data_IF_696970485017
#
_entry.id   IF_696970485017
#
_cell.length_a   1.000
_cell.length_b   1.000
_cell.length_c   1.000
_cell.angle_alpha   90.00
_cell.angle_beta   90.00
_cell.angle_gamma   90.00
#
_symmetry.space_group_name_H-M   'P 1'
#
loop_
_entity.id
_entity.type
_entity.pdbx_description
1 polymer ?
#
# COMPACT_ATOMS: atom_id res chain seq x y z
N UNK A 1 51.79 -42.79 -60.96
CA UNK A 1 53.17 -43.15 -60.52
C UNK A 1 53.34 -43.15 -58.94
N UNK A 2 54.52 -44.02 -58.38
CA UNK A 2 54.44 -43.99 -57.02
C UNK A 2 52.99 -44.11 -55.89
N UNK A 3 53.16 -45.26 -55.50
CA UNK A 3 54.12 -45.98 -54.54
C UNK A 3 53.05 -45.70 -53.09
N UNK A 4 52.90 -47.55 -52.40
CA UNK A 4 53.24 -48.61 -51.70
C UNK A 4 52.56 -48.91 -50.72
N UNK A 5 52.23 -49.97 -50.65
CA UNK A 5 52.08 -51.30 -49.99
C UNK A 5 51.16 -51.46 -48.52
N UNK A 6 50.95 -52.12 -48.14
CA UNK A 6 51.35 -53.65 -47.98
C UNK A 6 49.87 -54.01 -46.67
N UNK A 7 48.98 -55.36 -47.43
CA UNK A 7 48.75 -56.65 -46.55
C UNK A 7 49.27 -56.67 -45.15
N UNK A 8 48.26 -56.39 -44.19
CA UNK A 8 48.12 -57.87 -43.20
C UNK A 8 47.40 -57.81 -42.27
N UNK A 9 46.40 -58.85 -42.71
CA UNK A 9 45.32 -59.61 -41.52
C UNK A 9 46.24 -60.16 -40.57
N UNK A 10 45.75 -59.60 -39.56
CA UNK A 10 45.81 -61.08 -38.04
C UNK A 10 44.72 -60.57 -37.12
N UNK A 11 44.15 -61.95 -36.35
CA UNK A 11 42.89 -62.18 -35.73
C UNK A 11 43.27 -61.76 -34.09
N UNK A 12 42.24 -60.79 -34.11
CA UNK A 12 42.45 -61.67 -32.53
C UNK A 12 40.41 -61.29 -32.17
N UNK A 13 40.45 -63.14 -31.83
CA UNK A 13 39.10 -63.52 -31.46
C UNK A 13 38.81 -62.31 -30.35
N UNK A 14 36.84 -62.10 -30.25
CA UNK A 14 36.49 -61.39 -29.38
C UNK A 14 36.71 -62.70 -28.19
N UNK A 15 36.73 -61.92 -27.24
CA UNK A 15 36.63 -62.49 -26.00
C UNK A 15 34.96 -62.29 -25.44
N UNK A 16 34.10 -63.04 -25.88
CA UNK A 16 32.82 -63.13 -25.45
C UNK A 16 32.69 -62.92 -23.82
N UNK A 17 33.88 -62.56 -23.48
CA UNK A 17 33.47 -61.92 -21.32
C UNK A 17 33.60 -60.85 -21.33
N UNK A 18 33.44 -59.85 -22.37
CA UNK A 18 33.56 -58.20 -22.45
C UNK A 18 32.09 -57.63 -22.81
N UNK A 19 30.75 -58.49 -22.96
CA UNK A 19 29.54 -57.66 -22.40
C UNK A 19 28.64 -57.68 -21.92
N UNK A 20 28.85 -58.48 -20.53
CA UNK A 20 28.42 -58.37 -19.37
C UNK A 20 28.91 -56.87 -18.17
N UNK A 21 29.26 -56.47 -19.17
CA UNK A 21 29.00 -54.50 -17.96
C UNK A 21 28.41 -53.81 -19.64
N UNK A 22 27.20 -54.59 -19.71
CA UNK A 22 25.95 -53.62 -20.02
C UNK A 22 25.61 -52.97 -18.65
N UNK A 23 25.96 -51.65 -19.04
CA UNK A 23 25.20 -50.28 -17.98
C UNK A 23 24.34 -51.10 -17.55
N UNK A 24 24.87 -50.98 -15.91
CA UNK A 24 24.15 -50.54 -14.66
C UNK A 24 23.41 -49.09 -15.14
N UNK A 25 22.42 -48.90 -15.86
CA UNK A 25 21.91 -47.31 -16.06
C UNK A 25 21.47 -46.94 -14.91
N UNK A 26 22.02 -46.19 -15.05
CA UNK A 26 22.17 -45.36 -13.01
C UNK A 26 20.53 -45.21 -13.06
N UNK A 27 19.93 -45.77 -12.16
CA UNK A 27 18.41 -45.54 -12.01
C UNK A 27 18.18 -44.50 -11.73
N UNK A 28 17.87 -43.33 -12.61
CA UNK A 28 17.76 -41.56 -12.19
C UNK A 28 16.49 -41.62 -12.06
N UNK A 29 15.87 -41.05 -10.59
CA UNK A 29 14.61 -40.45 -10.06
C UNK A 29 14.22 -39.91 -11.17
N UNK A 30 12.64 -39.76 -11.37
CA UNK A 30 12.02 -38.05 -11.36
C UNK A 30 12.42 -37.15 -11.20
N UNK A 31 12.56 -36.43 -12.06
CA UNK A 31 12.63 -34.77 -11.13
C UNK A 31 11.99 -34.52 -10.39
N UNK A 32 10.34 -34.88 -11.87
CA UNK A 32 9.14 -34.37 -11.06
C UNK A 32 8.42 -35.90 -10.48
N UNK A 33 7.28 -36.11 -9.18
CA UNK A 33 6.43 -36.45 -9.29
C UNK A 33 4.84 -36.20 -8.84
N UNK A 34 3.90 -36.64 -8.87
CA UNK A 34 2.29 -36.47 -9.34
C UNK A 34 1.97 -36.16 -7.98
N UNK A 35 1.20 -35.20 -7.69
CA UNK A 35 0.76 -34.78 -6.60
C UNK A 35 -0.14 -36.03 -5.78
N UNK A 36 -0.10 -36.46 -5.00
CA UNK A 36 -0.43 -37.47 -4.13
C UNK A 36 -1.82 -37.33 -3.56
N UNK A 37 -2.85 -37.92 -3.67
CA UNK A 37 -3.67 -37.48 -2.59
C UNK A 37 -3.61 -37.25 -1.10
N UNK A 38 -2.79 -37.79 -0.53
CA UNK A 38 -2.22 -37.33 0.74
C UNK A 38 -1.29 -35.96 0.68
N UNK A 39 -0.83 -35.32 -0.64
CA UNK A 39 0.03 -34.34 -0.82
C UNK A 39 -1.08 -33.35 -1.09
N UNK A 40 -2.52 -33.81 -1.26
CA UNK A 40 -3.85 -32.34 -1.92
C UNK A 40 -4.16 -32.18 -0.83
N UNK A 41 -4.38 -33.61 0.20
CA UNK A 41 -5.03 -33.21 1.48
C UNK A 41 -4.37 -32.39 2.55
N UNK A 42 -3.09 -32.57 2.90
CA UNK A 42 -2.22 -31.58 3.48
C UNK A 42 -1.94 -30.66 3.16
N UNK A 43 -1.84 -30.15 1.46
CA UNK A 43 -2.15 -28.59 0.87
C UNK A 43 -3.24 -28.03 1.17
N UNK A 44 -4.68 -28.74 1.24
CA UNK A 44 -5.86 -28.14 1.56
C UNK A 44 -5.74 -27.73 3.17
N UNK A 45 -5.19 -28.33 4.05
CA UNK A 45 -5.09 -27.59 5.61
C UNK A 45 -3.88 -26.49 5.51
N UNK A 46 -3.55 -26.61 4.75
CA UNK A 46 -2.55 -25.47 4.68
C UNK A 46 -3.30 -24.31 4.52
N UNK A 47 -3.20 -23.00 5.31
CA UNK A 47 -3.19 -21.38 4.71
C UNK A 47 -2.25 -21.03 5.10
N UNK A 48 -1.97 -19.51 3.94
CA UNK A 48 -1.12 -18.34 4.12
C UNK A 48 -1.33 -18.34 5.67
N UNK A 49 0.19 -18.05 5.98
CA UNK A 49 0.14 -17.20 7.30
C UNK A 49 -0.48 -16.16 7.49
N UNK A 50 -1.74 -15.82 7.93
CA UNK A 50 -2.01 -15.19 8.46
C UNK A 50 -1.43 -14.36 9.45
N UNK A 51 -0.99 -13.09 9.31
CA UNK A 51 -0.70 -12.30 10.43
C UNK A 51 -1.82 -12.59 11.72
N UNK A 52 -1.34 -12.62 12.96
CA UNK A 52 -2.23 -13.16 14.16
C UNK A 52 -2.54 -12.19 14.43
N UNK A 53 -3.80 -11.75 15.27
CA UNK A 53 -4.19 -10.53 16.03
C UNK A 53 -3.58 -9.73 16.51
N UNK A 54 -2.73 -10.05 17.33
CA UNK A 54 -1.09 -9.56 17.32
C UNK A 54 -0.35 -9.02 16.84
N UNK A 55 0.12 -9.29 15.72
CA UNK A 55 0.91 -8.91 14.18
C UNK A 55 -0.22 -7.12 14.07
N UNK A 56 -1.21 -7.90 13.63
CA UNK A 56 -2.20 -6.59 13.05
C UNK A 56 -2.32 -5.56 14.33
N UNK A 57 -2.99 -5.76 15.70
CA UNK A 57 -2.73 -4.89 17.03
C UNK A 57 -1.71 -4.12 16.79
N UNK A 58 -0.15 -4.87 16.56
CA UNK A 58 1.14 -4.11 16.95
C UNK A 58 1.13 -3.33 15.43
N UNK A 59 0.47 -3.62 14.21
CA UNK A 59 0.38 -2.52 13.44
C UNK A 59 -0.17 -1.44 13.46
N UNK A 60 -1.34 -1.35 14.03
CA UNK A 60 -2.09 -0.15 14.40
C UNK A 60 -1.45 0.70 15.69
N UNK A 61 -1.00 -0.03 16.30
CA UNK A 61 -0.49 0.81 17.58
C UNK A 61 1.05 1.61 16.95
N UNK A 62 1.86 0.86 16.22
CA UNK A 62 2.59 1.41 15.34
C UNK A 62 2.49 3.08 14.45
N UNK A 63 1.26 2.41 13.79
CA UNK A 63 0.28 3.72 12.79
C UNK A 63 0.01 4.62 13.28
N UNK A 64 -0.83 4.18 14.63
CA UNK A 64 -1.10 5.39 15.82
C UNK A 64 0.12 5.86 16.47
N UNK A 65 1.35 5.80 17.07
CA UNK A 65 2.31 6.26 17.20
C UNK A 65 3.32 6.97 16.23
N UNK A 66 3.14 6.43 15.16
CA UNK A 66 3.89 7.41 14.27
C UNK A 66 2.65 9.17 13.99
N UNK A 67 1.48 8.27 13.78
CA UNK A 67 0.65 9.87 13.31
C UNK A 67 0.62 10.49 14.73
N UNK A 68 0.26 10.34 16.19
CA UNK A 68 0.94 11.13 17.51
C UNK A 68 2.43 11.33 17.69
N UNK A 69 3.43 10.90 17.07
CA UNK A 69 4.90 11.88 16.99
C UNK A 69 4.62 12.90 16.03
N UNK A 70 4.24 12.26 14.88
CA UNK A 70 4.23 13.51 13.66
C UNK A 70 3.82 14.33 14.50
N UNK A 71 2.14 14.35 14.81
CA UNK A 71 1.03 15.40 15.67
C UNK A 71 1.67 16.57 16.31
N UNK A 72 2.56 15.79 17.18
CA UNK A 72 3.63 16.68 18.46
C UNK A 72 4.53 17.40 17.95
N UNK A 73 5.46 16.63 16.99
CA UNK A 73 6.80 17.09 16.16
C UNK A 73 6.20 18.86 15.73
N UNK A 74 5.18 18.50 14.57
CA UNK A 74 4.72 19.86 14.07
C UNK A 74 4.30 20.63 14.68
N UNK A 75 3.40 20.75 16.00
CA UNK A 75 2.73 21.16 17.11
C UNK A 75 4.08 22.03 17.81
N UNK A 76 5.27 21.07 18.17
CA UNK A 76 6.43 21.71 18.94
C UNK A 76 7.35 22.76 17.49
N UNK A 77 7.68 22.75 16.38
CA UNK A 77 7.64 23.26 15.44
C UNK A 77 7.21 24.47 14.85
N UNK A 78 6.05 24.54 15.35
CA UNK A 78 5.14 25.86 14.75
C UNK A 78 4.97 26.87 15.79
N UNK A 79 4.88 26.45 17.58
CA UNK A 79 4.81 26.71 18.13
C UNK A 79 6.66 27.45 18.22
N UNK A 80 7.63 26.97 18.12
CA UNK A 80 9.02 27.57 18.33
C UNK A 80 8.78 29.09 17.35
N UNK A 81 8.67 28.30 15.99
CA UNK A 81 8.84 29.41 14.74
C UNK A 81 7.86 30.73 15.07
N UNK A 82 6.23 30.23 15.70
CA UNK A 82 5.47 31.71 16.00
C UNK A 82 6.03 32.06 17.35
N UNK A 83 7.30 31.76 18.30
CA UNK A 83 7.99 32.28 19.48
C UNK A 83 8.37 33.34 18.48
N UNK A 84 9.28 32.83 17.36
CA UNK A 84 10.94 33.79 16.71
C UNK A 84 9.64 34.74 15.96
N UNK A 85 8.24 34.63 15.40
CA UNK A 85 7.82 35.56 14.82
C UNK A 85 7.08 36.38 15.92
N UNK A 86 6.71 36.30 17.12
CA UNK A 86 6.30 36.97 18.48
C UNK A 86 7.47 37.78 18.47
N UNK A 87 9.13 37.67 18.70
CA UNK A 87 10.12 38.51 18.85
C UNK A 87 10.68 39.04 17.71
N UNK A 88 10.12 38.90 16.56
CA UNK A 88 10.77 40.09 15.77
C UNK A 88 12.20 39.56 14.80
N UNK A 89 12.13 37.61 15.41
CA UNK A 89 13.44 36.82 14.97
C UNK A 89 12.98 36.44 13.20
N UNK A 90 12.08 36.09 13.33
CA UNK A 90 11.68 35.92 11.93
C UNK A 90 10.23 36.62 11.35
N UNK A 91 10.16 37.33 9.66
CA UNK A 91 9.08 37.70 9.27
C UNK A 91 7.86 36.43 9.22
N UNK A 92 6.67 36.97 8.89
CA UNK A 92 5.55 36.17 8.44
C UNK A 92 6.04 35.68 7.19
N UNK A 93 6.35 36.32 6.09
CA UNK A 93 6.40 35.39 5.21
C UNK A 93 8.01 34.32 5.14
N UNK A 94 8.76 34.37 5.80
CA UNK A 94 9.65 33.25 6.82
C UNK A 94 8.84 32.43 7.02
N UNK A 95 8.16 32.53 8.21
CA UNK A 95 7.23 31.65 8.88
C UNK A 95 6.70 30.98 8.02
N UNK A 96 5.77 31.24 6.89
CA UNK A 96 5.16 30.76 6.31
C UNK A 96 6.09 30.40 4.77
N UNK A 97 7.27 30.38 4.67
CA UNK A 97 8.02 29.47 4.34
C UNK A 97 8.90 28.15 4.78
N UNK A 98 9.18 28.74 5.80
CA UNK A 98 9.51 27.57 6.97
C UNK A 98 8.32 26.47 7.06
N UNK A 99 6.95 27.22 7.09
CA UNK A 99 5.78 25.85 7.39
C UNK A 99 5.85 25.03 5.89
N UNK A 100 5.96 25.63 4.60
CA UNK A 100 5.73 24.87 3.06
C UNK A 100 6.92 23.71 3.33
N UNK A 101 8.38 23.88 4.11
CA UNK A 101 9.51 23.40 3.87
C UNK A 101 9.36 22.60 4.75
N UNK A 102 8.76 22.70 6.04
CA UNK A 102 8.79 21.46 6.73
C UNK A 102 7.53 20.52 6.61
N UNK A 103 7.00 20.22 5.09
CA UNK A 103 6.24 19.59 4.40
C UNK A 103 7.18 18.75 3.77
N UNK A 104 7.76 18.80 3.04
CA UNK A 104 8.94 18.54 2.06
C UNK A 104 10.18 18.27 2.36
N UNK A 105 10.84 19.17 2.87
CA UNK A 105 11.92 19.29 3.07
C UNK A 105 12.68 18.97 4.52
N UNK A 106 11.11 18.72 5.65
CA UNK A 106 12.35 18.25 6.87
C UNK A 106 12.44 17.13 7.22
N UNK A 107 13.13 16.51 8.12
CA UNK A 107 14.69 15.42 8.30
C UNK A 107 13.14 14.48 9.12
N UNK A 108 12.69 15.19 10.09
CA UNK A 108 12.29 13.97 10.76
C UNK A 108 10.88 13.79 10.38
N UNK A 109 10.14 14.51 9.84
CA UNK A 109 8.88 14.50 8.77
C UNK A 109 9.09 13.45 7.57
N UNK A 110 10.20 13.08 6.98
CA UNK A 110 10.97 12.40 6.26
C UNK A 110 11.25 11.09 6.79
N UNK A 111 11.61 10.85 8.02
CA UNK A 111 11.91 9.81 8.35
C UNK A 111 10.96 9.04 8.85
N UNK A 112 10.02 9.75 9.53
CA UNK A 112 8.26 9.07 9.71
C UNK A 112 7.66 9.01 8.57
N UNK A 113 7.98 9.41 7.22
CA UNK A 113 7.10 9.11 6.10
C UNK A 113 8.07 7.54 5.73
N UNK A 114 9.09 7.60 5.65
CA UNK A 114 9.77 6.42 5.91
C UNK A 114 9.87 5.06 6.38
N UNK A 115 9.14 4.84 7.75
CA UNK A 115 8.21 4.49 8.62
C UNK A 115 7.07 4.12 7.95
N UNK A 116 6.22 4.95 7.53
CA UNK A 116 4.68 4.46 7.48
C UNK A 116 4.99 3.80 5.57
N UNK A 117 5.75 4.14 5.00
CA UNK A 117 5.94 3.57 3.42
C UNK A 117 6.31 1.93 3.69
N UNK A 118 7.62 2.04 4.56
CA UNK A 118 7.68 0.37 5.18
C UNK A 118 6.58 -0.30 5.89
N UNK A 119 6.07 0.16 6.59
CA UNK A 119 4.97 -0.32 7.08
C UNK A 119 3.84 -1.01 5.87
N UNK A 120 3.24 0.33 4.88
CA UNK A 120 2.58 0.55 3.69
C UNK A 120 2.77 -0.90 2.33
N UNK A 121 4.44 -0.76 2.12
CA UNK A 121 5.14 -2.20 1.68
C UNK A 121 4.85 -3.51 2.38
N UNK A 122 5.36 -3.69 2.88
CA UNK A 122 4.62 -4.76 4.20
C UNK A 122 3.98 -5.18 4.12
N UNK A 123 2.62 -4.48 4.30
CA UNK A 123 1.15 -5.11 3.99
C UNK A 123 1.05 -5.59 3.40
N UNK A 124 1.42 -4.85 1.54
CA UNK A 124 1.10 -5.01 0.42
C UNK A 124 1.80 -6.64 -0.04
N UNK A 125 3.19 -6.73 0.43
CA UNK A 125 3.78 -7.90 0.45
C UNK A 125 2.78 -9.10 0.89
N UNK A 126 2.32 -8.81 2.49
CA UNK A 126 1.74 -9.63 3.00
C UNK A 126 0.02 -10.04 2.30
N UNK A 127 -0.10 -9.29 1.25
CA UNK A 127 -1.40 -9.27 0.57
C UNK A 127 -1.09 -10.04 -0.41
N UNK A 128 -0.27 -9.60 -1.07
CA UNK A 128 0.34 -10.34 -2.54
C UNK A 128 0.49 -12.02 -2.30
N UNK A 129 1.53 -12.22 -1.13
CA UNK A 129 2.14 -13.17 -0.53
C UNK A 129 0.31 -14.09 -0.40
N UNK A 130 -0.42 -13.82 0.11
CA UNK A 130 -1.60 -14.95 0.52
C UNK A 130 -2.39 -14.60 -0.95
N UNK A 131 -2.52 -14.03 -1.76
CA UNK A 131 -2.86 -14.21 -3.18
C UNK A 131 -2.29 -15.33 -3.96
N UNK A 132 -1.15 -15.10 -4.42
CA UNK A 132 0.00 -15.83 -4.78
C UNK A 132 -0.21 -17.28 -4.25
N UNK A 133 -0.61 -17.74 -2.79
CA UNK A 133 -0.57 -18.60 -2.31
C UNK A 133 -2.08 -19.07 -2.44
N UNK A 134 -2.91 -18.37 -2.09
CA UNK A 134 -4.01 -18.72 -2.59
C UNK A 134 -4.47 -19.45 -4.37
N UNK A 135 -3.99 -18.61 -4.61
CA UNK A 135 -3.94 -18.67 -6.54
C UNK A 135 -3.19 -20.42 -6.99
N UNK A 136 -1.69 -20.46 -6.28
CA UNK A 136 -0.70 -21.35 -6.27
C UNK A 136 -1.77 -22.69 -5.77
N UNK A 137 -1.85 -22.53 -4.79
CA UNK A 137 -2.93 -23.75 -4.28
C UNK A 137 -4.41 -24.09 -5.30
N UNK A 138 -4.94 -23.30 -5.40
CA UNK A 138 -6.56 -23.66 -6.74
C UNK A 138 -5.55 -24.31 -7.90
N UNK A 139 -4.76 -24.20 -8.06
CA UNK A 139 -3.91 -24.21 -9.79
C UNK A 139 -3.57 -26.18 -9.04
N UNK A 140 -2.78 -26.33 -8.61
CA UNK A 140 -2.39 -27.42 -8.01
C UNK A 140 -3.97 -28.49 -7.68
N UNK A 141 -4.35 -28.07 -7.02
CA UNK A 141 -5.92 -28.37 -6.54
C UNK A 141 -6.55 -29.10 -8.15
N UNK A 142 -6.89 -28.49 -9.21
CA UNK A 142 -7.10 -28.51 -10.31
C UNK A 142 -6.48 -29.62 -10.85
N UNK A 143 -4.93 -29.94 -10.66
CA UNK A 143 -4.20 -30.84 -11.40
C UNK A 143 -4.77 -32.11 -11.37
N UNK A 144 -4.90 -33.21 -12.29
CA UNK A 144 -5.43 -34.60 -12.56
C UNK A 144 -3.97 -35.18 -13.05
N UNK A 145 -3.68 -36.47 -11.98
CA UNK A 145 -2.73 -36.87 -12.65
C UNK A 145 -2.05 -38.22 -12.11
N UNK A 146 -2.34 -39.30 -13.02
CA UNK A 146 -2.44 -40.35 -12.22
C UNK A 146 -1.17 -40.53 -11.13
N UNK A 147 -1.34 -41.66 -10.46
CA UNK A 147 -0.47 -42.11 -9.21
C UNK A 147 0.63 -43.07 -9.88
N UNK A 148 1.89 -42.48 -9.38
CA UNK A 148 3.01 -42.98 -9.66
C UNK A 148 3.11 -44.87 -9.56
N UNK A 149 3.38 -45.30 -10.76
CA UNK A 149 3.54 -47.36 -10.84
C UNK A 149 4.55 -46.95 -11.29
N UNK A 150 5.32 -48.34 -11.45
CA UNK A 150 6.96 -48.66 -11.87
C UNK A 150 6.51 -48.49 -13.50
N UNK A 151 5.27 -48.85 -13.95
CA UNK A 151 4.72 -49.22 -15.40
C UNK A 151 4.45 -47.32 -16.00
N UNK A 152 4.66 -46.45 -15.28
CA UNK A 152 4.09 -45.04 -15.61
C UNK A 152 5.17 -44.15 -15.37
N UNK A 153 6.10 -44.96 -14.54
CA UNK A 153 7.75 -43.92 -14.20
C UNK A 153 7.84 -43.38 -15.19
N UNK A 154 8.40 -44.07 -16.45
CA UNK A 154 8.79 -43.62 -17.54
C UNK A 154 8.04 -42.02 -17.94
N UNK A 155 6.83 -41.80 -17.81
CA UNK A 155 6.07 -40.72 -17.80
C UNK A 155 6.74 -39.63 -17.89
N UNK A 156 6.96 -39.63 -16.16
CA UNK A 156 7.41 -39.09 -15.10
C UNK A 156 9.08 -38.65 -15.56
N UNK A 157 9.74 -39.14 -15.82
CA UNK A 157 11.36 -38.95 -16.51
C UNK A 157 11.42 -38.33 -17.53
N UNK A 158 10.44 -38.29 -18.47
CA UNK A 158 10.59 -37.47 -19.58
C UNK A 158 9.58 -36.05 -19.20
N UNK A 159 8.85 -35.72 -19.04
CA UNK A 159 8.70 -34.49 -18.19
C UNK A 159 9.90 -33.87 -17.72
N UNK A 160 10.86 -33.57 -18.56
CA UNK A 160 12.17 -31.92 -18.05
C UNK A 160 11.22 -30.49 -17.06
N UNK A 161 11.87 -30.44 -16.58
CA UNK A 161 11.66 -29.81 -15.32
C UNK A 161 11.26 -28.55 -15.93
N UNK A 162 10.50 -28.32 -16.81
CA UNK A 162 9.93 -26.95 -17.35
C UNK A 162 8.63 -27.42 -17.79
N UNK A 163 8.34 -28.49 -17.98
CA UNK A 163 6.78 -28.93 -18.54
C UNK A 163 5.83 -28.85 -17.48
N UNK A 164 5.85 -29.40 -16.46
CA UNK A 164 5.09 -28.96 -14.91
C UNK A 164 5.91 -28.05 -13.93
N UNK A 165 4.99 -26.66 -13.77
CA UNK A 165 5.77 -26.12 -12.47
C UNK A 165 6.31 -26.96 -11.24
N UNK A 166 6.94 -27.27 -10.76
CA UNK A 166 6.99 -27.71 -9.41
C UNK A 166 6.22 -27.12 -8.27
N UNK A 167 5.57 -27.28 -7.25
CA UNK A 167 4.93 -26.49 -6.11
C UNK A 167 5.57 -24.96 -5.88
N UNK A 168 6.91 -25.02 -5.64
CA UNK A 168 7.47 -23.98 -5.36
C UNK A 168 8.02 -22.48 -6.50
N UNK A 169 8.01 -23.91 -7.62
CA UNK A 169 8.07 -22.79 -8.73
C UNK A 169 6.91 -21.65 -8.84
N UNK A 170 5.64 -22.77 -9.12
CA UNK A 170 4.28 -22.51 -9.67
C UNK A 170 4.22 -21.15 -8.27
N UNK A 171 4.86 -21.30 -7.22
CA UNK A 171 4.55 -20.37 -6.19
C UNK A 171 5.69 -18.99 -6.64
N UNK A 172 6.41 -18.99 -7.19
CA UNK A 172 7.64 -18.11 -7.40
C UNK A 172 7.31 -17.46 -8.54
N UNK A 173 6.56 -18.09 -9.31
CA UNK A 173 5.62 -17.55 -10.61
C UNK A 173 4.85 -16.56 -10.75
N UNK A 174 3.61 -16.98 -9.57
CA UNK A 174 2.64 -16.39 -8.90
C UNK A 174 3.37 -14.83 -8.44
N UNK A 175 4.22 -15.08 -7.70
CA UNK A 175 4.59 -14.17 -6.90
C UNK A 175 5.34 -13.09 -7.81
N UNK A 176 6.07 -13.38 -8.83
CA UNK A 176 6.90 -12.62 -9.71
C UNK A 176 5.90 -12.26 -10.84
N UNK A 177 4.66 -12.62 -11.09
CA UNK A 177 3.52 -12.18 -12.07
C UNK A 177 3.21 -10.91 -10.94
N UNK A 178 2.95 -11.02 -10.31
CA UNK A 178 2.56 -9.30 -9.60
C UNK A 178 0.93 -9.27 -9.81
N UNK A 179 0.23 -10.04 -9.71
CA UNK A 179 -0.98 -9.93 -9.65
C UNK A 179 -1.72 -8.50 -9.15
N UNK A 180 -1.18 -8.54 -7.63
CA UNK A 180 -1.84 -6.98 -6.82
C UNK A 180 -0.76 -6.36 -7.54
N UNK A 181 -1.60 -5.59 -8.28
CA UNK A 181 -0.70 -3.77 -9.30
C UNK A 181 -0.33 -3.30 -8.04
N UNK A 182 0.93 -2.09 -8.09
CA UNK A 182 0.76 -1.63 -7.10
C UNK A 182 -0.50 -0.48 -6.93
N UNK A 183 -1.00 -0.47 -7.89
CA UNK A 183 -2.04 0.45 -7.87
C UNK A 183 -3.72 -0.51 -7.57
N UNK A 184 -3.38 -1.12 -7.01
CA UNK A 184 -4.61 -1.82 -6.18
C UNK A 184 -4.91 -1.02 -4.88
N UNK A 185 -6.31 -0.84 -5.19
CA UNK A 185 -6.84 0.13 -3.72
C UNK A 185 -6.67 -1.27 -2.36
N UNK A 186 -5.57 -1.14 -2.21
CA UNK A 186 -5.98 -2.22 -0.67
C UNK A 186 -6.23 -1.40 0.21
N UNK A 187 -6.07 -1.72 1.41
CA UNK A 187 -6.22 -0.78 2.97
C UNK A 187 -5.13 -0.28 3.44
N UNK A 188 -3.56 -0.89 3.02
CA UNK A 188 -2.28 -0.57 2.90
C UNK A 188 -2.02 1.07 2.59
N UNK A 189 -2.91 1.15 1.03
CA UNK A 189 -2.25 1.61 0.24
C UNK A 189 -3.89 3.09 1.03
N UNK A 190 -5.01 3.03 1.40
CA UNK A 190 -5.53 3.65 1.31
C UNK A 190 -4.92 4.32 3.09
N UNK A 191 -4.27 3.91 3.51
CA UNK A 191 -4.24 3.58 5.35
C UNK A 191 -2.56 4.72 4.78
N UNK A 192 -1.86 4.59 3.99
CA UNK A 192 -0.62 5.53 3.81
C UNK A 192 -1.11 6.35 3.33
N UNK A 193 -2.10 7.09 2.11
CA UNK A 193 -2.62 8.02 1.36
C UNK A 193 -3.39 8.88 2.45
N UNK A 194 -4.17 8.32 3.41
CA UNK A 194 -4.80 9.17 4.44
C UNK A 194 -3.86 9.72 5.60
N UNK A 195 -2.77 9.03 5.97
CA UNK A 195 -1.56 9.74 6.52
C UNK A 195 -0.93 10.44 5.56
N UNK A 196 -0.86 10.32 4.63
CA UNK A 196 -0.07 11.84 3.97
C UNK A 196 -1.00 13.02 4.09
N UNK A 197 -2.39 12.81 3.62
CA UNK A 197 -3.52 13.84 4.01
C UNK A 197 -3.60 14.63 5.57
N UNK A 198 -3.60 13.30 6.20
CA UNK A 198 -3.78 13.94 7.57
C UNK A 198 -2.01 14.99 7.78
N UNK A 199 -0.81 14.57 7.47
CA UNK A 199 0.34 15.22 7.77
C UNK A 199 0.68 16.60 6.66
N UNK A 200 -0.59 16.84 5.38
CA UNK A 200 -0.63 17.46 4.83
C UNK A 200 -1.52 18.78 5.88
N UNK A 201 -2.41 18.17 6.21
CA UNK A 201 -3.29 19.14 7.00
C UNK A 201 -2.74 20.00 8.11
N UNK A 202 -2.33 18.92 8.90
CA UNK A 202 -1.65 19.10 10.13
C UNK A 202 -0.61 20.12 10.27
N UNK A 203 -0.19 20.17 8.67
CA UNK A 203 0.61 21.49 8.62
C UNK A 203 0.16 22.60 8.23
N UNK A 204 -0.82 22.65 6.86
CA UNK A 204 -1.65 23.43 6.47
C UNK A 204 -3.30 23.10 6.35
N UNK A 205 -3.74 23.57 7.43
CA UNK A 205 -4.99 23.57 7.99
C UNK A 205 -6.22 24.16 7.25
N UNK A 206 -5.74 24.93 6.03
CA UNK A 206 -6.31 26.00 5.23
C UNK A 206 -6.20 26.00 3.61
N UNK A 207 -5.29 25.24 3.41
CA UNK A 207 -4.19 24.69 1.97
C UNK A 207 -5.53 23.64 1.37
N UNK A 208 -5.88 23.57 -0.16
CA UNK A 208 -6.24 22.70 -0.32
C UNK A 208 -5.53 21.22 -0.36
N UNK A 209 -5.67 20.28 -0.28
CA UNK A 209 -4.48 18.85 -0.40
C UNK A 209 -4.46 18.39 -1.99
N UNK A 210 -3.16 18.65 -2.36
CA UNK A 210 -3.00 18.42 -3.69
C UNK A 210 -3.20 16.82 -4.17
N UNK A 211 -3.69 16.21 -3.54
CA UNK A 211 -3.44 15.09 -3.77
C UNK A 211 -4.71 13.83 -3.84
N UNK A 212 -5.68 14.86 -3.85
CA UNK A 212 -7.49 14.02 -3.93
C UNK A 212 -7.60 13.56 -5.23
N UNK A 213 -7.27 13.87 -6.15
CA UNK A 213 -6.93 12.92 -7.22
C UNK A 213 -5.92 12.01 -7.57
N UNK A 214 -6.22 10.46 -7.49
CA UNK A 214 -5.24 9.75 -8.48
C UNK A 214 -4.33 10.62 -9.69
N UNK A 215 -2.99 10.85 -9.27
CA UNK A 215 -1.97 10.98 -10.32
C UNK A 215 -0.71 10.20 -10.02
N UNK A 216 -0.36 8.82 -10.74
CA UNK A 216 0.46 8.16 -10.59
C UNK A 216 1.98 9.08 -10.00
N UNK A 217 2.47 7.88 -9.01
CA UNK A 217 3.42 7.92 -8.58
C UNK A 217 4.38 8.08 -9.43
N UNK A 218 4.94 9.53 -9.55
CA UNK A 218 5.74 10.13 -11.10
C UNK A 218 6.12 11.39 -9.65
N UNK A 219 7.66 11.26 -9.80
CA UNK A 219 7.98 12.59 -9.39
C UNK A 219 8.11 13.99 -9.55
N UNK A 220 6.73 14.44 -9.83
CA UNK A 220 6.50 15.47 -10.00
C UNK A 220 6.39 16.89 -9.68
N UNK A 221 6.90 17.87 -9.48
CA UNK A 221 6.79 19.48 -8.98
C UNK A 221 5.15 19.42 -8.73
N UNK A 222 4.43 19.37 -7.55
CA UNK A 222 3.26 19.05 -6.98
C UNK A 222 2.91 20.63 -7.17
N UNK A 223 2.00 21.16 -8.01
CA UNK A 223 2.00 22.69 -8.06
C UNK A 223 0.81 22.55 -7.03
N UNK A 224 0.18 23.27 -6.02
CA UNK A 224 -0.54 23.84 -5.44
C UNK A 224 -1.49 25.18 -5.64
N UNK A 225 -2.75 24.14 -6.24
CA UNK A 225 -3.94 24.85 -6.96
C UNK A 225 -4.25 25.79 -5.87
N UNK A 226 -3.99 26.93 -6.31
CA UNK A 226 -3.97 28.58 -5.85
C UNK A 226 -5.98 28.50 -4.78
N UNK A 227 -5.65 28.27 -3.80
CA UNK A 227 -7.28 28.07 -3.07
C UNK A 227 -6.71 28.30 -1.41
N UNK A 228 -7.80 28.51 -0.92
CA UNK A 228 -8.51 28.45 0.68
C UNK A 228 -9.75 27.25 0.78
N UNK A 229 -9.20 25.95 2.07
CA UNK A 229 -10.44 25.56 2.05
C UNK A 229 -11.48 26.02 2.96
N UNK A 230 -12.58 26.54 2.51
CA UNK A 230 -13.51 26.97 3.90
C UNK A 230 -13.59 25.92 5.34
N UNK A 231 -13.53 26.61 6.23
CA UNK A 231 -13.72 25.90 7.51
C UNK A 231 -15.41 26.10 7.79
N UNK A 232 -15.75 27.21 7.18
CA UNK A 232 -17.35 27.19 7.52
C UNK A 232 -18.73 26.34 7.28
N UNK A 233 -19.62 26.10 7.77
CA UNK A 233 -20.47 25.40 7.22
C UNK A 233 -21.12 25.97 6.11
N UNK A 234 -21.27 25.73 5.04
CA UNK A 234 -22.36 26.32 3.54
C UNK A 234 -23.73 26.04 4.44
N UNK A 235 -23.79 25.99 5.42
CA UNK A 235 -25.60 25.67 5.88
C UNK A 235 -25.70 26.72 6.61
N UNK A 236 -24.61 27.02 8.14
CA UNK A 236 -24.80 27.74 8.99
C UNK A 236 -24.37 29.19 9.06
N UNK A 237 -23.49 29.04 7.89
CA UNK A 237 -22.16 30.29 8.14
C UNK A 237 -21.04 30.19 9.21
N UNK A 238 -21.68 29.40 9.84
CA UNK A 238 -20.20 29.37 10.98
C UNK A 238 -19.27 28.38 11.06
N UNK A 239 -18.57 28.05 11.33
CA UNK A 239 -17.33 27.19 11.83
C UNK A 239 -17.95 26.03 12.66
N UNK A 240 -17.51 24.96 11.48
CA UNK A 240 -17.96 23.91 12.05
C UNK A 240 -17.23 23.00 13.74
N UNK A 241 -18.06 22.67 13.84
CA UNK A 241 -17.54 21.68 15.12
C UNK A 241 -17.86 20.59 14.90
N UNK A 242 -18.93 19.18 14.30
CA UNK A 242 -18.98 18.13 14.43
C UNK A 242 -19.08 17.61 12.65
N UNK A 243 -17.96 17.65 11.71
CA UNK A 243 -17.91 17.86 10.49
C UNK A 243 -18.32 16.40 9.70
N UNK A 244 -19.48 16.17 8.96
CA UNK A 244 -20.01 15.53 8.20
C UNK A 244 -19.63 15.62 6.60
N UNK A 245 -19.41 14.41 6.00
CA UNK A 245 -19.40 14.61 4.35
C UNK A 245 -20.46 13.81 3.41
N UNK A 246 -21.03 14.10 2.55
CA UNK A 246 -21.53 13.33 1.47
C UNK A 246 -20.58 12.66 1.05
N UNK A 247 -20.45 11.25 1.00
CA UNK A 247 -19.51 10.69 -0.21
C UNK A 247 -19.82 10.57 -1.29
N UNK A 248 -21.07 11.12 -2.03
CA UNK A 248 -21.82 11.27 -3.28
C UNK A 248 -21.05 12.36 -3.75
N UNK A 249 -20.82 13.56 -3.03
CA UNK A 249 -20.38 14.41 -3.69
C UNK A 249 -19.37 15.13 -3.19
N UNK A 250 -19.24 14.82 -1.90
CA UNK A 250 -17.83 15.37 -1.19
C UNK A 250 -17.86 16.60 -0.45
N UNK A 251 -19.09 17.26 -0.23
CA UNK A 251 -19.69 18.32 0.78
C UNK A 251 -19.14 18.20 1.97
N UNK A 252 -18.96 19.15 2.51
CA UNK A 252 -19.04 18.86 4.30
C UNK A 252 -19.68 19.68 4.89
N UNK A 253 -20.33 19.36 5.82
CA UNK A 253 -21.04 20.07 7.04
C UNK A 253 -20.94 19.93 8.59
N UNK A 254 -21.78 21.50 9.35
CA UNK A 254 -21.72 20.63 10.13
C UNK A 254 -23.44 19.87 11.08
N UNK A 255 -22.81 19.23 11.29
CA UNK A 255 -23.81 17.47 11.65
C UNK A 255 -25.13 18.01 12.20
N UNK A 256 -24.96 19.62 13.10
CA UNK A 256 -26.73 19.72 13.67
C UNK A 256 -26.95 20.65 12.39
N UNK A 257 -26.21 21.51 11.61
CA UNK A 257 -27.00 22.30 10.97
C UNK A 257 -27.57 21.20 9.48
N UNK A 258 -26.77 20.41 8.97
CA UNK A 258 -27.30 19.56 8.17
C UNK A 258 -28.75 18.34 8.49
N UNK A 259 -28.44 18.73 9.64
CA UNK A 259 -29.75 17.38 10.64
C UNK A 259 -30.67 18.30 10.64
N UNK A 260 -30.83 19.59 10.74
CA UNK A 260 -32.16 20.09 10.52
C UNK A 260 -32.17 20.46 9.13
N UNK A 261 -31.43 20.79 8.21
CA UNK A 261 -32.16 21.29 6.64
C UNK A 261 -32.66 19.82 6.22
N UNK A 262 -32.48 18.23 6.55
CA UNK A 262 -32.80 17.33 6.12
C UNK A 262 -34.21 17.15 6.43
N UNK A 263 -34.68 18.39 7.27
CA UNK A 263 -35.80 18.08 7.71
C UNK A 263 -36.76 18.51 6.33
N UNK A 264 -36.22 19.41 5.64
CA UNK A 264 -37.09 20.13 4.52
C UNK A 264 -36.44 19.78 3.15
N UNK A 265 -35.27 19.70 3.10
CA UNK A 265 -34.85 18.95 2.17
C UNK A 265 -34.26 17.52 1.60
N UNK A 266 -33.66 16.94 0.96
CA UNK A 266 -32.89 15.50 0.24
C UNK A 266 -32.18 16.01 -0.46
N UNK A 267 -31.77 17.49 -0.72
CA UNK A 267 -30.70 17.46 -1.75
C UNK A 267 -29.39 18.28 -1.10
N UNK A 268 -28.14 18.13 -1.43
CA UNK A 268 -27.43 18.49 -0.79
C UNK A 268 -27.12 20.22 -1.14
N UNK A 269 -27.22 21.23 0.00
CA UNK A 269 -27.03 22.67 0.41
C UNK A 269 -26.47 23.13 -0.90
N UNK A 270 -25.27 22.83 -1.77
CA UNK A 270 -24.03 23.15 -2.74
C UNK A 270 -24.35 22.64 -4.23
N UNK A 271 -24.67 21.12 -4.45
CA UNK A 271 -25.14 20.66 -5.46
C UNK A 271 -26.28 20.14 -5.24
N UNK A 272 -26.63 20.00 -6.67
CA UNK A 272 -27.94 18.97 -7.13
C UNK A 272 -27.95 17.49 -6.47
N UNK A 273 -27.35 16.80 -5.66
CA UNK A 273 -26.74 15.81 -5.63
C UNK A 273 -27.56 15.37 -4.65
N UNK A 274 -28.78 14.35 -4.34
CA UNK A 274 -29.31 13.94 -3.14
C UNK A 274 -28.52 13.66 -1.88
N UNK A 275 -28.81 14.31 -0.73
CA UNK A 275 -28.89 13.96 0.31
C UNK A 275 -29.32 13.17 1.33
N UNK A 276 -29.03 12.23 2.58
CA UNK A 276 -29.79 11.63 3.33
C UNK A 276 -28.95 11.53 4.27
N UNK A 277 -29.58 11.71 5.50
CA UNK A 277 -29.20 11.78 6.72
C UNK A 277 -28.16 10.40 7.19
N UNK A 278 -28.58 9.38 6.37
CA UNK A 278 -28.48 7.91 6.35
C UNK A 278 -26.54 7.70 5.63
N UNK A 279 -26.82 8.71 4.78
CA UNK A 279 -25.33 8.34 3.99
C UNK A 279 -24.86 9.78 4.37
N UNK A 280 -24.59 10.10 5.26
CA UNK A 280 -23.61 11.03 6.00
C UNK A 280 -22.33 10.25 6.63
N UNK A 281 -21.51 10.56 6.37
CA UNK A 281 -20.05 9.93 7.02
C UNK A 281 -19.33 11.18 7.77
N UNK A 282 -18.60 10.53 9.27
CA UNK A 282 -17.38 12.23 9.52
C UNK A 282 -17.01 12.01 8.99
N UNK A 283 -16.58 13.53 8.64
CA UNK A 283 -14.89 13.89 7.88
C UNK A 283 -13.94 13.99 8.76
N UNK A 284 -13.20 12.71 8.89
CA UNK A 284 -12.01 12.74 9.50
C UNK A 284 -10.80 14.06 9.36
N UNK A 285 -11.15 14.46 7.81
CA UNK A 285 -9.63 14.91 7.10
C UNK A 285 -9.99 16.85 7.71
N UNK A 286 -11.70 16.73 7.69
CA UNK A 286 -11.95 18.24 8.23
C UNK A 286 -12.04 18.45 10.03
N UNK A 287 -12.27 17.44 10.83
CA UNK A 287 -11.88 17.40 11.82
C UNK A 287 -10.49 18.01 12.03
N UNK A 288 -9.90 17.08 11.60
CA UNK A 288 -7.83 17.63 11.76
C UNK A 288 -7.95 19.19 11.40
N UNK A 289 -8.06 19.60 9.94
CA UNK A 289 -8.35 21.33 9.50
C UNK A 289 -8.61 21.45 10.60
N UNK A 290 -9.76 21.23 11.64
CA UNK A 290 -10.53 22.77 12.16
C UNK A 290 -9.74 22.41 13.54
N UNK A 291 -9.03 21.05 14.11
CA UNK A 291 -7.88 20.74 15.50
C UNK A 291 -6.65 21.67 15.25
N UNK A 292 -6.14 21.79 13.87
CA UNK A 292 -5.16 22.55 13.97
C UNK A 292 -5.16 23.82 13.43
N UNK A 293 -6.47 24.22 12.63
CA UNK A 293 -7.09 25.73 12.78
C UNK A 293 -6.87 26.51 14.26
N UNK A 294 -7.44 25.81 15.40
CA UNK A 294 -7.79 26.20 16.22
C UNK A 294 -6.39 26.37 16.69
N UNK A 295 -5.55 25.16 16.84
CA UNK A 295 -4.46 25.08 17.66
C UNK A 295 -3.39 26.26 16.87
N UNK A 296 -3.40 26.55 15.82
CA UNK A 296 -2.88 27.88 15.20
C UNK A 296 -3.40 29.06 15.85
N UNK A 297 -4.47 29.37 15.66
CA UNK A 297 -5.01 30.68 16.04
C UNK A 297 -4.89 30.81 18.01
N UNK A 298 -4.96 29.41 18.68
CA UNK A 298 -4.73 29.37 20.21
C UNK A 298 -2.92 29.83 19.99
N UNK A 299 -2.21 29.50 19.50
CA UNK A 299 -0.38 29.64 19.44
C UNK A 299 -0.47 31.03 18.70
N UNK A 300 -1.26 31.70 18.02
CA UNK A 300 -1.15 33.53 17.50
C UNK A 300 -1.40 34.06 18.45
N UNK A 301 -2.47 33.76 18.94
CA UNK A 301 -3.18 34.63 19.81
C UNK A 301 -2.59 34.67 21.29
N UNK A 302 -1.80 34.03 21.86
CA UNK A 302 -1.34 33.85 23.41
C UNK A 302 0.16 34.21 22.75
N UNK A 303 0.23 34.74 21.94
CA UNK A 303 1.94 35.95 21.34
C UNK A 303 1.54 36.99 21.33
N UNK A 304 0.11 37.36 20.67
CA UNK A 304 -0.47 38.82 20.61
C UNK A 304 -0.07 39.03 19.43
N UNK A 305 0.19 38.14 18.04
CA UNK A 305 0.37 38.17 17.04
C UNK A 305 -0.82 37.98 16.37
N UNK A 306 -0.95 39.18 15.19
CA UNK A 306 -1.82 39.30 14.36
C UNK A 306 -2.23 38.11 13.13
N UNK A 307 -2.97 37.86 13.48
CA UNK A 307 -3.68 36.73 12.15
C UNK A 307 -4.37 37.57 11.47
N UNK A 308 -3.75 37.37 9.98
CA UNK A 308 -4.88 38.06 8.82
C UNK A 308 -5.92 37.66 9.61
N UNK A 309 -7.43 38.36 9.52
CA UNK A 309 -8.69 37.80 9.72
C UNK A 309 -8.89 37.40 8.32
N UNK A 310 -9.06 36.35 8.24
CA UNK A 310 -9.70 36.05 6.84
C UNK A 310 -10.72 36.79 6.43
N UNK A 311 -10.41 37.50 5.60
CA UNK A 311 -11.49 38.30 4.38
C UNK A 311 -12.61 37.03 4.45
N UNK A 312 -13.28 36.35 5.22
CA UNK A 312 -14.27 35.58 4.68
C UNK A 312 -15.45 36.12 5.29
N UNK A 313 -15.48 37.28 4.91
CA UNK A 313 -16.69 38.25 4.73
C UNK A 313 -17.04 38.65 3.18
N UNK A 314 -17.33 37.42 2.44
CA UNK A 314 -18.05 37.61 1.27
C UNK A 314 -18.37 36.52 0.51
#
# INVERSE_FOLDING_TARGET
MSNIKDESKSDNTASEDDLEEEEVRSFKLPEYFPITRKTKSKLRSLTAWKTGNRREKMRHKCMDCVKKATEGYISIVLEKNAERLANKDMTKSEFDEARRKLYKQDLEINRLRTIMKNIKDTDVKDVNFIYAFGSMKADIMERDEPALTISNMPLYQRVSSGAQDQVYDHLKSKLRSGMVSENADTQAVKDYRDFEHQLFVTINPTEPVPFLHDVSEGDNDIEVEGGKVSLLCPISHDLIEDPVINPKCGHTYDKTSVANYLRNSNQCPVCPTELRRQDLIEDKLMKQRLVCYARDVKIFKERNIKMDEAEDKL
#
